data_IF_373641616246
#
_entry.id   IF_373641616246
#
_cell.length_a   1.000
_cell.length_b   1.000
_cell.length_c   1.000
_cell.angle_alpha   90.00
_cell.angle_beta   90.00
_cell.angle_gamma   90.00
#
_symmetry.space_group_name_H-M   'P 1'
#
loop_
_entity.id
_entity.type
_entity.pdbx_description
1 polymer ?
#
# COMPACT_ATOMS: atom_id res chain seq x y z
N UNK A 1 -0.27 36.55 -7.90
CA UNK A 1 0.55 35.06 -8.16
C UNK A 1 -0.11 33.95 -8.10
N UNK A 2 -0.64 33.83 -9.03
CA UNK A 2 -1.06 32.37 -9.34
C UNK A 2 -0.01 31.40 -9.94
N UNK A 3 -0.03 30.52 -8.34
CA UNK A 3 1.08 29.09 -9.06
C UNK A 3 0.24 28.17 -8.51
N UNK A 4 -1.10 27.63 -9.27
CA UNK A 4 -1.96 26.41 -9.84
C UNK A 4 -0.85 25.65 -10.42
N UNK A 5 -0.48 25.00 -9.03
CA UNK A 5 0.37 24.13 -9.33
C UNK A 5 -0.69 22.79 -8.83
N UNK A 6 -1.08 22.57 -9.39
CA UNK A 6 -1.95 21.07 -9.06
C UNK A 6 -1.52 19.82 -9.09
N UNK A 7 -0.84 19.82 -8.03
CA UNK A 7 -0.15 19.19 -6.91
C UNK A 7 -0.86 17.36 -7.15
N UNK A 8 -0.72 16.48 -7.30
CA UNK A 8 -1.63 15.77 -7.91
C UNK A 8 -1.55 15.18 -6.95
N UNK A 9 -2.97 15.03 -5.57
CA UNK A 9 -3.03 14.89 -4.65
C UNK A 9 -2.72 13.44 -4.94
N UNK A 10 -2.61 12.59 -5.69
CA UNK A 10 -2.56 11.20 -5.83
C UNK A 10 -1.17 10.32 -5.83
N UNK A 11 -0.19 11.32 -5.97
CA UNK A 11 1.22 11.45 -5.63
C UNK A 11 1.74 10.15 -4.37
N UNK A 12 1.26 10.82 -3.24
CA UNK A 12 1.17 9.97 -2.27
C UNK A 12 0.73 8.76 -2.21
N UNK A 13 -0.32 8.37 -2.56
CA UNK A 13 -0.75 7.34 -2.58
C UNK A 13 -0.06 6.32 -3.87
N UNK A 14 -0.23 6.65 -4.85
CA UNK A 14 1.08 5.86 -5.94
C UNK A 14 2.45 5.66 -5.08
N UNK A 15 2.79 6.44 -4.51
CA UNK A 15 3.91 6.21 -3.65
C UNK A 15 4.00 5.03 -2.66
N UNK A 16 2.88 5.22 -1.52
CA UNK A 16 2.45 4.04 -1.26
C UNK A 16 1.95 2.77 -1.39
N UNK A 17 1.54 2.61 -2.89
CA UNK A 17 1.34 1.15 -3.97
C UNK A 17 2.61 0.44 -4.20
N UNK A 18 3.64 1.80 -4.64
CA UNK A 18 4.92 1.31 -4.74
C UNK A 18 5.78 0.36 -3.50
N UNK A 19 5.25 1.17 -2.28
CA UNK A 19 6.73 0.58 -0.97
C UNK A 19 5.51 -0.64 -0.82
N UNK A 20 4.21 -0.80 -0.80
CA UNK A 20 3.79 -2.02 -0.39
C UNK A 20 3.95 -3.31 -1.45
N UNK A 21 4.11 -3.22 -2.92
CA UNK A 21 4.81 -4.15 -3.34
C UNK A 21 6.18 -4.47 -3.32
N UNK A 22 6.48 -3.46 -3.44
CA UNK A 22 8.08 -3.87 -3.13
C UNK A 22 8.70 -4.71 -1.91
N UNK A 23 7.50 -4.26 -0.52
CA UNK A 23 7.56 -5.26 0.67
C UNK A 23 7.03 -7.06 0.15
N UNK A 24 5.94 -6.39 0.03
CA UNK A 24 4.61 -8.00 -0.53
C UNK A 24 5.80 -8.85 -1.02
N UNK A 25 6.58 -8.27 -2.27
CA UNK A 25 7.74 -9.09 -2.77
C UNK A 25 8.76 -9.86 -2.46
N UNK A 26 9.33 -8.65 -1.41
CA UNK A 26 10.35 -9.38 -0.30
C UNK A 26 10.25 -9.84 0.45
N UNK A 27 9.04 -10.23 1.01
CA UNK A 27 8.45 -10.90 1.83
C UNK A 27 7.82 -12.57 1.10
N UNK A 28 6.92 -12.69 0.16
CA UNK A 28 6.67 -13.07 -0.55
C UNK A 28 8.26 -13.90 -1.17
N UNK A 29 9.19 -13.76 -1.14
CA UNK A 29 10.42 -14.41 -2.21
C UNK A 29 10.91 -15.58 -0.92
N UNK A 30 10.81 -14.60 0.41
CA UNK A 30 11.52 -15.45 1.85
C UNK A 30 10.45 -16.24 2.53
N UNK A 31 9.26 -16.41 2.28
CA UNK A 31 8.33 -17.12 2.32
C UNK A 31 8.36 -18.63 1.54
N UNK A 32 8.59 -18.18 -0.10
CA UNK A 32 9.02 -19.33 -1.13
C UNK A 32 10.29 -20.10 -0.80
N UNK A 33 11.35 -19.21 -0.55
CA UNK A 33 13.08 -19.69 -0.57
C UNK A 33 12.51 -20.62 1.20
N UNK A 34 11.46 -21.16 1.87
CA UNK A 34 11.36 -21.98 2.55
C UNK A 34 12.13 -21.32 4.38
N UNK A 35 12.65 -20.23 4.22
CA UNK A 35 13.01 -19.64 5.59
C UNK A 35 12.65 -19.63 6.68
N UNK A 36 10.74 -19.54 6.21
CA UNK A 36 9.83 -19.83 7.84
C UNK A 36 8.47 -20.40 6.54
N UNK A 37 8.71 -21.35 7.26
CA UNK A 37 7.44 -22.33 6.40
C UNK A 37 6.21 -21.92 7.25
N UNK A 38 5.20 -20.48 6.56
CA UNK A 38 4.23 -20.15 7.49
C UNK A 38 3.02 -21.59 6.91
N UNK A 39 1.96 -21.74 7.58
CA UNK A 39 0.64 -22.15 6.91
C UNK A 39 0.29 -20.70 6.04
N UNK A 40 -0.22 -21.62 4.89
CA UNK A 40 -0.44 -20.91 3.65
C UNK A 40 -1.76 -19.82 3.76
N UNK A 41 -2.99 -19.72 4.75
CA UNK A 41 -3.37 -19.42 5.23
C UNK A 41 -2.83 -17.93 5.40
N UNK A 42 -1.77 -17.77 6.84
CA UNK A 42 -1.08 -16.72 7.04
C UNK A 42 -0.77 -15.77 6.31
N UNK A 43 0.33 -16.74 5.19
CA UNK A 43 0.52 -16.25 3.97
C UNK A 43 -0.09 -15.44 3.19
N UNK A 44 -1.38 -15.78 3.00
CA UNK A 44 -2.02 -14.93 2.01
C UNK A 44 -2.70 -13.72 2.80
N UNK A 45 -3.19 -14.15 3.98
CA UNK A 45 -3.51 -12.83 4.90
C UNK A 45 -2.40 -11.74 5.37
N UNK A 46 -1.31 -11.90 5.13
CA UNK A 46 0.10 -10.83 5.03
C UNK A 46 0.14 -10.40 3.66
N UNK A 47 0.52 -11.17 2.92
CA UNK A 47 0.73 -10.91 1.00
C UNK A 47 -0.24 -9.92 0.98
N UNK A 48 -1.52 -10.23 0.73
CA UNK A 48 -2.78 -9.40 0.39
C UNK A 48 -4.21 -8.35 1.14
N UNK A 49 -4.32 -9.54 2.24
CA UNK A 49 -5.18 -8.52 3.19
C UNK A 49 -4.60 -7.49 4.06
N UNK A 50 -3.56 -7.81 4.50
CA UNK A 50 -3.24 -6.29 5.26
C UNK A 50 -2.59 -5.34 3.82
N UNK A 51 -2.29 -5.89 3.09
CA UNK A 51 -1.89 -4.31 2.05
C UNK A 51 -2.89 -4.25 1.27
N UNK A 52 -4.00 -4.85 0.96
CA UNK A 52 -5.13 -4.34 0.67
C UNK A 52 -5.56 -3.35 1.47
N UNK A 53 -6.08 -3.85 2.67
CA UNK A 53 -6.93 -3.06 4.04
C UNK A 53 -5.98 -1.60 4.06
N UNK A 54 -4.26 -1.87 4.23
CA UNK A 54 -3.63 -0.61 4.39
C UNK A 54 -4.25 0.04 3.07
N UNK A 55 -3.92 0.03 1.87
CA UNK A 55 -4.50 0.98 0.61
C UNK A 55 -5.56 1.17 0.52
N UNK A 56 -6.75 0.79 0.89
CA UNK A 56 -7.78 1.06 1.49
C UNK A 56 -8.05 2.41 2.53
N UNK A 57 -7.67 2.28 3.64
CA UNK A 57 -7.52 3.27 4.69
C UNK A 57 -6.39 4.14 3.79
N UNK A 58 -5.58 4.47 3.37
CA UNK A 58 -4.16 5.13 2.83
C UNK A 58 -5.59 6.26 1.60
N UNK A 59 -6.11 5.63 0.86
CA UNK A 59 -7.25 6.03 0.10
C UNK A 59 -8.31 6.82 0.50
N UNK A 60 -8.72 6.49 1.82
CA UNK A 60 -9.89 6.83 2.54
C UNK A 60 -9.61 8.14 3.40
N UNK A 61 -8.43 7.80 3.50
CA UNK A 61 -7.63 9.42 4.19
C UNK A 61 -7.46 10.60 2.91
N UNK A 62 -7.25 10.02 1.72
CA UNK A 62 -6.92 10.86 0.88
C UNK A 62 -7.69 11.53 0.43
N UNK A 63 -9.58 10.82 0.46
CA UNK A 63 -10.38 11.24 0.13
C UNK A 63 -10.83 12.75 1.24
N UNK A 64 -10.92 11.76 2.57
CA UNK A 64 -10.96 12.83 3.61
C UNK A 64 -10.41 14.22 3.51
N UNK A 65 -9.54 14.20 3.20
CA UNK A 65 -8.80 15.44 3.12
C UNK A 65 -9.16 16.24 1.91
N UNK A 66 -9.77 15.68 0.70
CA UNK A 66 -10.22 16.32 -0.33
C UNK A 66 -11.87 17.46 -0.01
N UNK A 67 -12.37 16.14 0.97
CA UNK A 67 -13.93 16.83 1.37
C UNK A 67 -13.91 17.83 2.84
N UNK A 68 -13.06 18.39 3.22
CA UNK A 68 -12.89 19.33 3.97
C UNK A 68 -12.65 20.94 3.92
N UNK A 69 -12.86 21.31 3.31
CA UNK A 69 -12.79 22.39 2.26
C UNK A 69 -14.17 23.28 1.99
#
# INVERSE_FOLDING_TARGET
>A
MANGQSRPRLMPWVIGVIIIIIADIFIATRMLSAECEAPGFAEFLVLIVVPAVYLALMFLTLRSQNGNT
#
